data_IF_202648242713
#
_entry.id   IF_202648242713
#
_cell.length_a   1.000
_cell.length_b   1.000
_cell.length_c   1.000
_cell.angle_alpha   90.00
_cell.angle_beta   90.00
_cell.angle_gamma   90.00
#
_symmetry.space_group_name_H-M   'P 1'
#
loop_
_entity.id
_entity.type
_entity.pdbx_description
1 polymer ?
#
# COMPACT_ATOMS: atom_id res chain seq x y z
N UNK A 1 -35.50 -50.00 -69.73
CA UNK A 1 -35.15 -49.87 -70.95
C UNK A 1 -33.58 -49.72 -70.24
N UNK A 2 -32.25 -51.10 -71.00
CA UNK A 2 -31.36 -51.57 -70.09
C UNK A 2 -29.89 -49.86 -70.19
N UNK A 3 -29.18 -49.91 -69.20
CA UNK A 3 -28.07 -49.47 -70.16
C UNK A 3 -26.71 -50.17 -68.55
N UNK A 4 -26.39 -50.59 -68.43
CA UNK A 4 -25.19 -51.01 -67.88
C UNK A 4 -23.79 -50.41 -66.85
N UNK A 5 -23.25 -51.63 -66.34
CA UNK A 5 -22.61 -51.64 -65.25
C UNK A 5 -20.73 -50.64 -65.24
N UNK A 6 -20.33 -50.10 -64.60
CA UNK A 6 -19.03 -50.19 -64.68
C UNK A 6 -18.55 -50.11 -62.88
N UNK A 7 -17.39 -51.57 -62.50
CA UNK A 7 -16.89 -51.17 -61.18
C UNK A 7 -15.79 -50.59 -61.09
N UNK A 8 -15.88 -49.72 -60.09
CA UNK A 8 -14.42 -49.11 -59.67
C UNK A 8 -13.56 -50.15 -58.94
N UNK A 9 -12.46 -50.32 -59.33
CA UNK A 9 -11.51 -50.63 -58.17
C UNK A 9 -11.13 -51.13 -56.99
N UNK A 10 -10.55 -51.85 -56.54
CA UNK A 10 -10.06 -52.25 -55.36
C UNK A 10 -8.28 -51.75 -55.58
N UNK A 11 -7.82 -50.87 -54.32
CA UNK A 11 -6.61 -50.93 -54.16
C UNK A 11 -5.84 -50.63 -52.83
N UNK A 12 -5.15 -51.62 -52.27
CA UNK A 12 -4.67 -51.54 -50.52
C UNK A 12 -3.62 -52.65 -50.92
N UNK A 13 -2.64 -52.84 -50.37
CA UNK A 13 -1.72 -52.03 -49.77
C UNK A 13 -0.50 -51.44 -49.85
N UNK A 14 0.32 -50.90 -49.30
CA UNK A 14 1.67 -51.12 -49.04
C UNK A 14 2.37 -49.82 -47.61
N UNK A 15 2.69 -51.08 -46.80
CA UNK A 15 3.77 -50.21 -45.71
C UNK A 15 5.01 -51.04 -45.88
N UNK A 16 6.45 -50.68 -45.83
CA UNK A 16 7.11 -51.23 -45.08
C UNK A 16 8.24 -50.10 -44.14
N UNK A 17 8.55 -50.71 -43.04
CA UNK A 17 9.68 -50.40 -41.85
C UNK A 17 10.17 -49.79 -41.36
N UNK A 18 10.19 -49.19 -40.04
CA UNK A 18 11.23 -48.83 -39.41
C UNK A 18 12.41 -49.39 -39.46
N UNK A 19 13.83 -48.46 -39.13
CA UNK A 19 14.96 -48.84 -38.28
C UNK A 19 15.65 -47.63 -38.12
N UNK A 20 15.61 -47.84 -37.09
CA UNK A 20 16.45 -47.05 -35.87
C UNK A 20 18.11 -47.32 -36.42
N UNK A 21 18.84 -46.45 -36.15
CA UNK A 21 20.09 -46.60 -36.15
C UNK A 21 20.68 -45.40 -36.39
N UNK A 22 21.62 -44.62 -36.01
CA UNK A 22 22.89 -44.16 -35.98
C UNK A 22 24.26 -43.95 -37.28
N UNK A 23 23.88 -42.88 -37.32
CA UNK A 23 25.24 -42.40 -37.98
C UNK A 23 25.86 -41.23 -37.51
N UNK A 24 26.83 -41.21 -36.53
CA UNK A 24 27.67 -39.93 -36.17
C UNK A 24 28.21 -39.38 -37.01
N UNK A 25 29.11 -38.25 -36.30
CA UNK A 25 29.64 -36.67 -36.91
C UNK A 25 29.11 -36.58 -38.06
N UNK A 26 28.92 -35.23 -38.25
CA UNK A 26 29.26 -34.14 -38.87
C UNK A 26 29.35 -32.60 -38.12
N UNK A 27 30.79 -32.87 -37.38
CA UNK A 27 30.67 -30.82 -37.30
C UNK A 27 31.44 -29.94 -38.42
N UNK A 28 30.88 -29.09 -38.16
CA UNK A 28 31.91 -27.67 -38.82
C UNK A 28 32.07 -26.60 -38.06
N UNK A 29 33.54 -26.91 -37.70
CA UNK A 29 34.73 -25.93 -37.74
C UNK A 29 33.86 -24.48 -37.03
N UNK A 30 34.61 -23.74 -36.21
CA UNK A 30 34.84 -22.73 -35.37
C UNK A 30 35.93 -21.64 -35.98
N UNK A 31 35.33 -20.74 -37.05
CA UNK A 31 36.47 -19.80 -37.45
C UNK A 31 35.46 -18.96 -37.45
N UNK A 32 36.00 -17.64 -36.75
CA UNK A 32 35.95 -15.85 -37.15
C UNK A 32 35.85 -14.83 -36.07
N UNK A 33 37.24 -15.30 -35.17
CA UNK A 33 37.43 -14.00 -33.98
C UNK A 33 36.31 -12.27 -35.29
N UNK A 34 35.70 -12.05 -34.79
CA UNK A 34 35.26 -10.40 -34.97
C UNK A 34 34.96 -9.95 -33.56
N UNK A 35 36.31 -9.20 -33.25
CA UNK A 35 36.35 -8.29 -31.91
C UNK A 35 35.10 -6.60 -32.28
N UNK A 36 33.72 -6.43 -32.45
CA UNK A 36 33.45 -5.44 -32.28
C UNK A 36 33.62 -4.73 -30.73
N UNK A 37 34.95 -4.24 -31.42
CA UNK A 37 35.07 -3.09 -30.05
C UNK A 37 34.08 -2.11 -29.80
N UNK A 38 33.12 -1.99 -29.40
CA UNK A 38 32.05 -0.49 -28.65
C UNK A 38 32.86 0.33 -27.82
N UNK A 39 33.13 0.71 -28.06
CA UNK A 39 34.01 2.72 -28.05
C UNK A 39 32.77 2.90 -26.74
N UNK A 40 33.15 2.79 -26.12
CA UNK A 40 32.58 3.46 -24.57
C UNK A 40 32.60 5.05 -24.50
N UNK A 41 31.54 5.97 -24.36
CA UNK A 41 31.10 6.72 -24.97
C UNK A 41 30.93 7.22 -23.30
N UNK A 42 31.74 7.82 -22.78
CA UNK A 42 31.34 8.01 -21.09
C UNK A 42 29.67 8.70 -20.57
N UNK A 43 28.98 7.92 -19.96
CA UNK A 43 27.83 8.29 -19.62
C UNK A 43 28.44 8.71 -17.93
N UNK A 44 27.98 10.16 -18.06
CA UNK A 44 28.43 10.81 -16.46
C UNK A 44 27.71 10.21 -15.94
N UNK A 45 28.59 9.28 -14.73
CA UNK A 45 27.48 8.87 -13.23
C UNK A 45 27.08 10.12 -13.21
N UNK A 46 25.91 10.35 -12.80
CA UNK A 46 26.00 10.91 -12.08
C UNK A 46 25.20 10.39 -10.49
N UNK A 47 26.17 10.38 -9.85
CA UNK A 47 25.82 10.40 -8.22
C UNK A 47 24.93 11.41 -7.64
N UNK A 48 24.05 11.42 -7.27
CA UNK A 48 23.22 11.98 -6.37
C UNK A 48 23.31 11.09 -5.46
N UNK A 49 24.23 11.75 -4.46
CA UNK A 49 24.32 11.59 -2.78
C UNK A 49 22.82 12.10 -2.25
N UNK A 50 21.97 11.47 -1.81
CA UNK A 50 21.09 12.06 -1.00
C UNK A 50 21.83 12.43 0.57
N UNK A 51 22.21 13.30 0.77
CA UNK A 51 22.53 12.85 2.13
C UNK A 51 21.01 13.70 3.06
N UNK A 52 20.66 12.84 3.81
CA UNK A 52 19.55 13.17 4.96
C UNK A 52 20.18 14.29 6.21
N UNK A 53 20.40 15.47 5.61
CA UNK A 53 20.45 15.83 6.83
C UNK A 53 19.21 15.72 7.64
N UNK A 54 19.93 15.39 9.13
CA UNK A 54 18.53 15.08 10.22
C UNK A 54 18.78 16.21 10.78
N UNK A 55 18.23 17.57 10.55
CA UNK A 55 17.69 18.15 11.46
C UNK A 55 17.38 18.30 12.51
N UNK A 56 17.10 18.77 13.89
CA UNK A 56 17.00 18.28 15.17
C UNK A 56 15.33 18.67 14.98
N UNK A 57 13.89 18.32 15.51
CA UNK A 57 13.01 18.28 15.63
C UNK A 57 13.07 19.18 16.74
N UNK A 58 12.07 19.82 17.24
CA UNK A 58 12.18 20.25 18.28
C UNK A 58 11.13 19.05 19.25
N UNK A 59 12.60 18.88 20.21
CA UNK A 59 12.19 17.61 21.32
C UNK A 59 11.34 18.06 22.22
N UNK A 60 9.82 18.05 22.17
CA UNK A 60 8.83 17.95 22.54
C UNK A 60 9.20 17.43 24.27
N UNK A 61 9.65 18.30 25.34
CA UNK A 61 10.16 17.84 26.18
C UNK A 61 9.45 17.06 27.46
N UNK A 62 9.10 15.76 27.61
CA UNK A 62 8.31 14.76 28.48
C UNK A 62 7.63 16.05 29.44
N UNK A 63 6.48 16.32 29.61
CA UNK A 63 5.89 17.55 30.32
C UNK A 63 5.47 19.04 30.54
N UNK A 64 6.06 19.68 29.19
CA UNK A 64 6.10 21.18 28.98
C UNK A 64 4.73 20.55 28.33
N UNK A 65 3.69 22.18 28.35
CA UNK A 65 2.66 22.21 27.09
C UNK A 65 3.44 22.09 26.03
N UNK A 66 2.66 22.04 24.34
CA UNK A 66 3.22 22.22 23.81
C UNK A 66 3.40 23.46 23.17
N UNK A 67 4.07 24.44 24.02
CA UNK A 67 4.41 26.29 23.44
C UNK A 67 2.67 26.30 23.04
N UNK A 68 2.51 27.59 23.03
CA UNK A 68 1.25 28.05 22.00
C UNK A 68 0.48 26.94 21.49
N UNK A 69 -0.35 27.23 21.23
CA UNK A 69 -1.49 26.58 20.40
C UNK A 69 -1.52 26.85 18.69
N UNK A 70 -1.32 25.70 18.12
CA UNK A 70 -0.75 26.22 16.71
C UNK A 70 -1.54 26.55 15.61
N UNK A 71 -1.55 27.58 15.39
CA UNK A 71 -2.25 28.30 14.13
C UNK A 71 -1.95 27.18 12.91
N UNK A 72 -3.01 27.49 12.02
CA UNK A 72 -3.31 26.65 10.79
C UNK A 72 -1.94 26.82 10.19
N UNK A 73 -1.37 28.32 10.52
CA UNK A 73 0.43 28.83 9.43
C UNK A 73 1.15 28.06 10.26
N UNK A 74 1.01 27.78 11.09
CA UNK A 74 2.14 27.20 12.00
C UNK A 74 2.53 25.97 12.52
N UNK A 75 0.89 25.32 11.96
CA UNK A 75 0.76 23.65 12.47
C UNK A 75 1.28 22.86 11.81
N UNK A 76 2.70 22.88 11.24
CA UNK A 76 3.75 22.12 9.90
C UNK A 76 4.88 21.43 10.84
N UNK A 77 5.20 20.55 10.21
CA UNK A 77 6.29 19.97 11.40
C UNK A 77 7.50 19.59 9.94
N UNK A 78 8.59 19.78 10.47
CA UNK A 78 9.58 19.62 9.11
C UNK A 78 10.19 18.31 8.95
N UNK A 79 9.24 17.60 9.99
CA UNK A 79 9.60 15.99 9.92
C UNK A 79 10.33 15.33 9.29
N UNK A 80 11.48 14.28 9.89
CA UNK A 80 12.34 13.38 8.71
C UNK A 80 11.57 12.86 7.88
N UNK A 81 10.14 12.75 7.87
CA UNK A 81 9.52 11.94 6.93
C UNK A 81 9.66 13.17 5.62
N UNK A 82 9.49 14.20 5.72
CA UNK A 82 9.23 14.96 4.57
C UNK A 82 10.32 14.35 3.39
N UNK A 83 11.57 14.79 3.42
CA UNK A 83 12.40 14.52 2.53
C UNK A 83 12.02 12.63 1.89
N UNK A 84 11.52 11.66 2.26
CA UNK A 84 10.97 10.72 2.16
C UNK A 84 9.50 10.88 0.90
N UNK A 85 8.79 11.50 1.48
CA UNK A 85 7.31 11.45 1.05
C UNK A 85 7.36 12.49 -0.44
N UNK A 86 8.90 13.30 -0.58
CA UNK A 86 9.09 14.07 -1.53
C UNK A 86 9.83 13.23 -2.67
N UNK A 87 10.84 12.47 -2.09
CA UNK A 87 11.56 11.76 -3.31
C UNK A 87 10.21 10.19 -3.67
N UNK A 88 9.41 10.18 -2.74
CA UNK A 88 8.11 9.14 -3.35
C UNK A 88 7.30 9.60 -4.71
N UNK A 89 7.57 11.06 -4.42
CA UNK A 89 6.24 11.87 -5.15
C UNK A 89 6.75 11.98 -6.58
N UNK A 90 8.31 11.97 -6.14
CA UNK A 90 9.25 12.64 -7.34
C UNK A 90 9.54 11.14 -8.35
N UNK A 91 9.67 10.00 -7.72
CA UNK A 91 10.19 8.81 -8.18
C UNK A 91 8.58 8.66 -8.95
N UNK A 92 7.40 8.83 -8.45
CA UNK A 92 6.04 8.41 -8.96
C UNK A 92 5.84 8.90 -9.97
N UNK A 93 5.90 10.62 -10.01
CA UNK A 93 6.29 11.34 -11.23
C UNK A 93 6.46 11.20 -12.50
N UNK A 94 8.21 10.44 -12.27
CA UNK A 94 9.22 10.11 -13.40
C UNK A 94 8.70 8.97 -14.05
N UNK A 95 8.31 7.80 -13.43
CA UNK A 95 7.56 6.91 -13.29
C UNK A 95 5.95 7.23 -14.43
N UNK A 96 5.56 7.57 -14.10
CA UNK A 96 4.20 8.23 -14.50
C UNK A 96 4.79 8.94 -15.96
N UNK A 97 5.59 9.75 -16.57
CA UNK A 97 6.04 10.67 -17.15
C UNK A 97 6.57 9.98 -18.18
N UNK A 98 7.39 8.92 -17.57
CA UNK A 98 7.98 7.87 -19.08
C UNK A 98 7.35 6.78 -19.20
N UNK A 99 6.02 6.51 -18.64
CA UNK A 99 5.07 5.26 -18.92
C UNK A 99 3.98 5.93 -19.98
N UNK A 100 3.45 7.18 -19.63
CA UNK A 100 2.52 8.25 -20.63
C UNK A 100 3.68 9.06 -21.96
N UNK A 101 5.02 8.50 -21.73
CA UNK A 101 6.09 9.08 -23.01
C UNK A 101 6.04 8.03 -24.07
N UNK A 102 5.35 8.35 -25.19
CA UNK A 102 5.20 7.76 -26.36
C UNK A 102 3.88 7.12 -26.67
N UNK A 103 2.67 7.82 -25.76
CA UNK A 103 1.50 7.83 -25.90
C UNK A 103 0.27 8.54 -25.18
N UNK A 104 -0.77 8.31 -25.00
CA UNK A 104 -1.69 9.25 -24.56
C UNK A 104 -1.48 8.87 -23.11
N UNK A 105 -1.79 9.90 -22.54
CA UNK A 105 -2.45 9.90 -20.78
C UNK A 105 -2.92 8.73 -20.31
N UNK A 106 -3.07 7.80 -18.97
CA UNK A 106 -3.95 6.27 -19.04
C UNK A 106 -3.31 5.76 -19.66
N UNK A 107 -2.14 5.58 -20.45
CA UNK A 107 -1.25 3.97 -20.60
C UNK A 107 -0.81 3.55 -19.87
N UNK A 108 -1.05 2.53 -19.49
CA UNK A 108 -1.03 1.03 -18.48
C UNK A 108 -1.53 1.74 -17.32
N UNK A 109 -1.14 3.08 -16.61
CA UNK A 109 -1.42 3.35 -15.42
C UNK A 109 -2.60 4.53 -15.86
N UNK A 110 -3.95 4.17 -15.73
CA UNK A 110 -4.72 4.95 -15.47
C UNK A 110 -5.07 6.91 -14.74
N UNK A 111 -5.59 7.80 -15.42
CA UNK A 111 -5.71 9.19 -14.69
C UNK A 111 -6.04 8.99 -13.25
N UNK A 112 -6.89 8.16 -13.26
CA UNK A 112 -7.62 7.85 -11.60
C UNK A 112 -6.77 7.01 -10.53
N UNK A 113 -6.01 5.97 -10.99
CA UNK A 113 -4.84 5.38 -10.43
C UNK A 113 -3.74 6.37 -10.11
N UNK A 114 -3.18 7.05 -10.94
CA UNK A 114 -2.41 8.21 -10.53
C UNK A 114 -2.89 9.42 -9.37
N UNK A 115 -4.11 9.18 -9.83
CA UNK A 115 -4.89 10.80 -8.75
C UNK A 115 -5.19 9.89 -7.70
N UNK A 116 -5.49 8.69 -7.21
CA UNK A 116 -5.01 8.00 -5.72
C UNK A 116 -3.98 7.86 -5.52
N UNK A 117 -3.04 7.93 -6.21
CA UNK A 117 -1.83 7.74 -5.36
C UNK A 117 -1.17 9.02 -4.76
N UNK A 118 -1.98 10.21 -5.78
CA UNK A 118 -1.08 11.72 -4.93
C UNK A 118 -2.10 11.97 -4.19
N UNK A 119 -3.75 11.23 -3.75
CA UNK A 119 -4.50 11.95 -3.15
C UNK A 119 -3.88 11.14 -1.80
N UNK A 120 -3.67 9.66 -1.84
CA UNK A 120 -3.04 9.11 -0.64
C UNK A 120 -2.15 9.67 -0.19
N UNK A 121 -0.88 10.01 -0.93
CA UNK A 121 0.25 11.21 -0.34
C UNK A 121 0.20 11.84 -0.14
N UNK A 122 -1.07 13.15 -0.02
CA UNK A 122 -1.75 14.37 0.09
C UNK A 122 -2.34 13.60 1.42
N UNK A 123 -2.98 12.72 1.70
CA UNK A 123 -3.32 11.95 3.11
C UNK A 123 -2.38 11.67 4.06
N UNK A 124 -0.77 11.21 3.41
CA UNK A 124 0.18 11.36 4.19
C UNK A 124 0.94 12.27 4.86
N UNK A 125 0.60 13.20 3.86
CA UNK A 125 1.34 14.87 4.19
C UNK A 125 0.07 15.37 5.23
N UNK A 126 -1.29 15.16 5.03
CA UNK A 126 -2.36 15.63 5.78
C UNK A 126 -2.21 14.81 7.79
N UNK A 127 -1.53 13.67 7.42
CA UNK A 127 -1.70 13.01 8.92
C UNK A 127 -0.21 13.55 9.26
N UNK A 128 1.11 13.69 8.77
CA UNK A 128 2.51 13.46 9.08
C UNK A 128 3.26 14.83 9.13
N UNK A 129 2.45 15.65 8.39
CA UNK A 129 3.55 17.01 8.25
C UNK A 129 2.73 18.60 8.33
N UNK A 130 1.46 18.30 8.09
CA UNK A 130 0.38 19.34 8.58
C UNK A 130 -0.79 19.14 8.36
N UNK A 131 -2.31 19.51 9.07
CA UNK A 131 -1.93 19.81 10.26
C UNK A 131 -2.13 19.02 11.39
N UNK A 132 -2.68 18.08 10.88
CA UNK A 132 -3.22 16.87 12.02
C UNK A 132 -1.78 16.26 12.89
N UNK A 133 -0.93 16.23 12.62
CA UNK A 133 0.20 16.33 13.84
C UNK A 133 1.05 17.11 14.57
N UNK A 134 0.27 18.60 14.51
CA UNK A 134 0.52 19.41 15.40
C UNK A 134 -0.33 19.39 16.15
N UNK A 135 -1.97 18.93 15.97
CA UNK A 135 -2.76 19.12 16.41
C UNK A 135 -3.41 17.44 17.27
N UNK A 136 -2.04 16.61 16.92
CA UNK A 136 -2.04 15.25 18.06
C UNK A 136 -1.54 15.29 18.49
N UNK A 137 -0.46 16.59 19.18
CA UNK A 137 -0.09 16.53 20.25
C UNK A 137 -0.89 17.44 21.25
N UNK A 138 -2.26 17.75 21.18
CA UNK A 138 -2.72 18.64 21.71
C UNK A 138 -4.51 17.72 21.85
N UNK A 139 -4.84 17.25 20.74
CA UNK A 139 -5.96 16.79 21.24
C UNK A 139 -6.44 15.08 20.53
N UNK A 140 -7.08 14.33 21.47
CA UNK A 140 -6.97 13.29 21.43
C UNK A 140 -7.93 12.80 19.76
N UNK A 141 -8.64 13.89 19.76
CA UNK A 141 -9.18 13.72 18.28
C UNK A 141 -8.37 13.23 17.41
N UNK A 142 -7.42 14.43 17.05
CA UNK A 142 -6.58 14.78 16.01
C UNK A 142 -5.77 13.36 16.22
N UNK A 143 -5.24 13.19 17.20
CA UNK A 143 -4.23 11.63 17.25
C UNK A 143 -5.35 10.77 16.76
N UNK A 144 -6.63 10.56 17.30
CA UNK A 144 -7.00 9.21 17.03
C UNK A 144 -7.27 9.67 14.98
N UNK A 145 -7.55 10.41 14.78
CA UNK A 145 -7.43 10.94 13.06
C UNK A 145 -6.30 10.70 12.50
N UNK A 146 -5.34 10.95 13.19
CA UNK A 146 -3.71 10.74 12.64
C UNK A 146 -3.31 9.31 12.44
N UNK A 147 -4.01 8.49 13.39
CA UNK A 147 -3.93 6.92 13.18
C UNK A 147 -4.92 6.20 12.19
N UNK A 148 -5.93 6.67 12.15
CA UNK A 148 -7.14 6.61 11.26
C UNK A 148 -6.81 7.11 9.44
N UNK A 149 -5.98 8.05 9.40
CA UNK A 149 -5.81 8.30 8.08
C UNK A 149 -4.33 7.36 7.75
N UNK A 150 -3.73 7.45 8.45
CA UNK A 150 -2.20 5.84 8.25
C UNK A 150 -2.95 4.42 7.94
N UNK A 151 -3.78 4.20 8.79
CA UNK A 151 -4.63 2.51 8.80
C UNK A 151 -5.30 2.33 7.92
N UNK A 152 -6.01 3.77 7.59
CA UNK A 152 -7.74 3.07 7.47
C UNK A 152 -7.34 3.76 5.27
N UNK A 153 -7.07 5.00 5.07
CA UNK A 153 -7.52 5.90 4.17
C UNK A 153 -5.90 5.90 3.16
N UNK A 154 -5.03 6.40 3.83
CA UNK A 154 -3.70 6.23 2.85
C UNK A 154 -3.61 5.00 2.28
N UNK A 155 -3.60 3.55 3.01
CA UNK A 155 -2.99 2.40 2.24
C UNK A 155 -3.75 2.06 0.94
N UNK A 156 -5.42 2.19 1.03
CA UNK A 156 -6.23 1.76 -0.51
C UNK A 156 -5.77 2.57 -1.37
N UNK A 157 -5.36 3.98 -0.61
CA UNK A 157 -5.77 4.98 -1.99
C UNK A 157 -3.97 4.96 -2.94
N UNK A 158 -3.34 4.75 -1.98
CA UNK A 158 -1.64 5.00 -2.55
C UNK A 158 -1.62 3.13 -3.31
N UNK A 159 -2.62 1.74 -2.68
CA UNK A 159 -2.40 0.73 -3.66
C UNK A 159 -2.41 0.95 -4.89
N UNK A 160 -4.24 1.83 -4.64
CA UNK A 160 -5.04 2.15 -5.87
C UNK A 160 -3.92 2.78 -7.18
N UNK A 161 -2.86 3.31 -7.03
CA UNK A 161 -2.25 3.83 -8.00
C UNK A 161 -0.80 2.98 -8.41
N UNK A 162 -0.85 1.87 -8.29
CA UNK A 162 -0.16 0.59 -8.76
C UNK A 162 1.35 0.86 -7.97
N UNK A 163 1.78 1.50 -7.17
CA UNK A 163 2.91 2.67 -6.95
C UNK A 163 4.39 1.54 -7.28
N UNK A 164 4.27 0.45 -7.31
CA UNK A 164 5.28 -0.63 -7.41
C UNK A 164 5.52 -0.92 -8.54
N UNK A 165 4.63 -0.38 -9.97
CA UNK A 165 4.25 -0.64 -11.20
C UNK A 165 5.24 0.62 -11.62
N UNK A 166 4.55 1.63 -11.19
CA UNK A 166 5.20 3.02 -11.67
C UNK A 166 6.76 2.77 -11.54
N UNK A 167 6.95 3.15 -9.95
CA UNK A 167 8.73 2.88 -9.48
C UNK A 167 9.92 2.17 -10.04
N UNK A 168 8.95 0.63 -10.63
CA UNK A 168 9.77 0.11 -11.55
C UNK A 168 9.91 0.90 -12.97
N UNK A 169 9.15 1.80 -13.31
CA UNK A 169 9.38 2.46 -14.97
C UNK A 169 10.24 3.20 -14.32
N UNK A 170 10.25 4.09 -13.03
CA UNK A 170 11.14 5.28 -13.06
C UNK A 170 12.61 4.77 -12.47
N UNK A 171 13.27 3.96 -12.03
CA UNK A 171 13.88 3.44 -11.45
C UNK A 171 14.86 2.33 -12.30
N UNK A 172 16.55 2.65 -12.68
CA UNK A 172 17.44 2.29 -13.58
C UNK A 172 17.00 0.35 -13.59
N UNK A 173 17.76 -0.49 -14.43
CA UNK A 173 16.97 -1.72 -14.67
C UNK A 173 17.91 -2.67 -13.10
N UNK A 174 19.38 -2.18 -12.69
CA UNK A 174 19.98 -2.12 -11.24
C UNK A 174 18.94 -1.97 -10.28
N UNK A 175 18.64 -0.85 -10.30
CA UNK A 175 17.89 -0.61 -8.64
C UNK A 175 16.57 -1.29 -8.87
N UNK A 176 15.72 -1.51 -9.55
CA UNK A 176 14.52 -1.96 -10.00
C UNK A 176 14.87 -3.50 -9.41
N UNK A 177 15.64 -4.50 -10.01
CA UNK A 177 16.22 -5.46 -9.26
C UNK A 177 16.48 -5.64 -8.10
N UNK A 178 17.04 -5.00 -7.26
CA UNK A 178 17.22 -3.84 -5.94
C UNK A 178 16.04 -4.24 -5.09
N UNK A 179 15.05 -3.38 -6.07
CA UNK A 179 13.87 -3.40 -4.92
C UNK A 179 12.93 -4.44 -5.41
N UNK A 180 12.99 -5.60 -5.87
CA UNK A 180 12.63 -6.87 -6.09
C UNK A 180 13.02 -7.33 -4.73
N UNK A 181 14.15 -7.71 -5.26
CA UNK A 181 15.30 -8.38 -3.94
C UNK A 181 14.82 -7.82 -2.47
N UNK A 182 14.95 -6.60 -2.58
CA UNK A 182 14.29 -6.28 -1.09
C UNK A 182 13.00 -6.68 -0.66
N UNK A 183 12.18 -6.71 -1.76
CA UNK A 183 10.61 -7.14 -1.61
C UNK A 183 10.54 -8.25 -2.06
N UNK A 184 11.14 -8.94 -1.78
CA UNK A 184 10.87 -10.71 -2.46
C UNK A 184 10.74 -11.65 -0.94
N UNK A 185 11.28 -11.29 -0.15
CA UNK A 185 10.35 -11.54 1.06
C UNK A 185 8.98 -11.30 1.67
N UNK A 186 8.40 -10.13 0.95
CA UNK A 186 7.08 -10.02 1.17
C UNK A 186 6.07 -10.93 0.67
N UNK A 187 7.01 -11.40 -0.45
CA UNK A 187 6.54 -12.34 -1.51
C UNK A 187 5.96 -13.74 -1.16
N UNK A 188 6.89 -14.12 0.39
CA UNK A 188 6.68 -15.50 1.26
C UNK A 188 5.45 -15.85 1.12
N UNK A 189 5.10 -17.16 1.60
CA UNK A 189 3.54 -17.48 1.85
C UNK A 189 2.99 -17.00 2.69
N UNK A 190 3.81 -16.72 4.10
CA UNK A 190 3.45 -16.25 5.37
C UNK A 190 2.57 -14.90 5.41
N UNK A 191 3.50 -13.97 4.45
CA UNK A 191 3.36 -12.56 3.74
C UNK A 191 1.88 -12.28 3.30
N UNK A 192 1.71 -13.55 2.44
CA UNK A 192 0.33 -13.37 1.63
C UNK A 192 -1.07 -14.18 2.70
N UNK A 193 -0.55 -14.26 3.99
CA UNK A 193 -2.07 -14.75 4.48
C UNK A 193 -2.82 -13.75 4.55
N UNK A 194 -4.08 -13.30 4.60
CA UNK A 194 -4.84 -12.16 4.81
C UNK A 194 -5.11 -12.40 6.33
N UNK A 195 -5.43 -13.70 7.14
CA UNK A 195 -5.81 -14.02 8.27
C UNK A 195 -4.35 -13.35 9.57
N UNK A 196 -3.09 -13.22 9.09
CA UNK A 196 -2.46 -12.57 9.50
C UNK A 196 -1.92 -11.16 9.28
N UNK A 197 -2.39 -10.77 8.44
CA UNK A 197 -2.37 -9.23 8.08
C UNK A 197 -3.89 -9.15 8.57
N UNK A 198 -4.60 -9.36 8.70
CA UNK A 198 -5.60 -8.74 9.85
C UNK A 198 -5.58 -9.18 10.87
N UNK A 199 -4.83 -10.03 11.80
CA UNK A 199 -3.99 -10.25 12.96
C UNK A 199 -3.30 -9.23 13.20
N UNK A 200 -2.51 -9.00 12.53
CA UNK A 200 -1.82 -7.45 12.56
C UNK A 200 -2.17 -6.30 12.76
N UNK A 201 -3.12 -5.94 11.93
CA UNK A 201 -3.97 -4.58 12.23
C UNK A 201 -4.40 -4.78 13.18
N UNK A 202 -5.04 -5.34 13.53
CA UNK A 202 -5.75 -5.67 15.02
C UNK A 202 -5.19 -5.61 16.25
N UNK A 203 -3.90 -6.61 16.33
CA UNK A 203 -2.76 -6.41 17.23
C UNK A 203 -1.96 -4.69 17.17
N UNK A 204 -2.14 -3.84 16.05
CA UNK A 204 -1.13 -2.42 16.15
C UNK A 204 -2.70 -1.69 16.77
N UNK A 205 -3.81 -1.89 16.25
CA UNK A 205 -4.64 -1.13 16.66
C UNK A 205 -4.78 -1.54 17.78
N UNK A 206 -5.00 -2.46 18.98
CA UNK A 206 -5.36 -2.30 20.32
C UNK A 206 -4.00 -2.33 21.09
N UNK A 207 -3.03 -2.84 20.63
CA UNK A 207 -1.64 -2.24 20.96
C UNK A 207 -1.35 -0.75 21.85
N UNK A 208 -1.19 -0.09 20.62
CA UNK A 208 -1.07 1.30 20.92
C UNK A 208 -2.46 2.33 21.15
N UNK A 209 -3.86 1.60 21.28
CA UNK A 209 -4.81 2.08 22.19
C UNK A 209 -4.57 1.94 23.42
N UNK A 210 -3.87 0.76 24.24
CA UNK A 210 -3.80 1.03 25.19
C UNK A 210 -3.13 2.39 26.47
N UNK A 211 -3.71 2.58 27.52
CA UNK A 211 -3.05 3.71 28.13
C UNK A 211 -1.28 3.46 28.85
N UNK A 212 -1.30 2.17 28.63
CA UNK A 212 0.47 2.56 28.76
C UNK A 212 1.21 2.58 27.67
N UNK A 213 0.67 2.33 26.37
CA UNK A 213 1.44 2.51 25.40
C UNK A 213 1.10 4.15 25.20
N UNK A 214 0.11 4.51 25.11
CA UNK A 214 0.31 5.57 25.21
C UNK A 214 1.15 6.67 25.89
N UNK A 215 1.20 6.37 27.51
CA UNK A 215 2.03 7.22 28.27
C UNK A 215 3.43 6.68 27.61
N UNK A 216 3.54 5.66 26.79
CA UNK A 216 5.62 5.52 26.28
C UNK A 216 5.57 5.81 25.52
N UNK A 217 4.39 6.98 24.43
CA UNK A 217 4.80 7.43 23.21
C UNK A 217 4.65 8.46 23.49
N UNK A 218 4.49 9.39 24.96
CA UNK A 218 4.24 10.07 24.64
C UNK A 218 5.88 10.93 25.69
N UNK A 219 6.56 9.62 26.26
CA UNK A 219 7.89 9.97 26.73
C UNK A 219 9.24 9.71 25.51
N UNK A 220 8.51 9.32 24.42
CA UNK A 220 9.64 8.53 23.78
C UNK A 220 9.34 8.70 21.74
N UNK A 221 10.28 9.62 21.11
CA UNK A 221 9.92 9.80 20.11
C UNK A 221 10.29 8.61 19.20
N UNK A 222 11.07 7.58 19.40
CA UNK A 222 11.36 6.96 18.73
C UNK A 222 10.36 5.34 18.87
N UNK A 223 9.55 5.58 19.96
CA UNK A 223 8.28 4.83 20.21
C UNK A 223 7.12 5.58 19.28
N UNK A 224 6.71 6.79 18.95
CA UNK A 224 5.73 7.58 18.39
C UNK A 224 5.86 7.19 16.60
N UNK A 225 7.15 7.00 16.14
CA UNK A 225 7.86 7.04 14.93
C UNK A 225 7.23 5.26 14.47
N UNK A 226 7.77 4.46 15.48
CA UNK A 226 7.53 3.43 15.50
C UNK A 226 5.50 2.83 16.06
N UNK A 227 4.89 3.54 16.46
CA UNK A 227 3.91 3.47 16.27
C UNK A 227 3.45 4.23 14.93
N UNK A 228 3.23 5.22 14.55
CA UNK A 228 2.84 5.70 13.11
C UNK A 228 3.40 4.70 12.08
N UNK A 229 4.74 4.18 12.15
CA UNK A 229 4.99 3.49 10.95
C UNK A 229 4.12 1.98 10.85
N UNK A 230 4.30 1.37 12.00
CA UNK A 230 3.52 0.42 12.36
C UNK A 230 1.90 0.48 12.18
N UNK A 231 0.86 1.35 12.28
CA UNK A 231 -0.12 1.87 11.60
C UNK A 231 -0.18 1.31 10.48
N UNK A 232 0.85 2.51 9.71
CA UNK A 232 1.04 2.70 8.05
C UNK A 232 1.07 1.11 7.48
N UNK A 233 2.38 0.49 7.59
CA UNK A 233 2.70 -1.05 7.60
C UNK A 233 1.78 -2.16 7.28
N UNK A 234 0.78 -2.22 8.61
CA UNK A 234 -0.37 -3.01 9.10
C UNK A 234 -1.11 -2.55 7.83
N UNK A 235 -1.67 -1.51 7.96
CA UNK A 235 -2.47 -0.98 6.70
C UNK A 235 -2.33 -1.64 5.18
N UNK A 236 -1.41 -0.95 4.87
CA UNK A 236 -0.34 -1.30 3.79
C UNK A 236 -0.11 -2.95 3.37
N UNK A 237 -0.01 -3.66 4.63
CA UNK A 237 -0.53 -5.17 4.20
C UNK A 237 -1.68 -5.37 4.21
N UNK A 238 -2.87 -5.18 5.05
CA UNK A 238 -4.15 -5.93 4.86
C UNK A 238 -4.91 -5.40 3.06
N UNK A 239 -3.95 -4.20 3.09
CA UNK A 239 -4.57 -3.41 1.94
C UNK A 239 -4.55 -3.90 0.53
N UNK A 240 -2.92 -4.50 0.66
CA UNK A 240 -2.15 -5.50 -0.76
C UNK A 240 -3.27 -6.83 -0.92
N UNK A 241 -3.51 -7.39 0.36
CA UNK A 241 -3.67 -8.82 0.35
C UNK A 241 -5.69 -8.28 -0.17
N UNK A 242 -6.36 -7.18 0.51
CA UNK A 242 -7.31 -6.83 0.06
C UNK A 242 -7.48 -6.76 -1.35
N UNK A 243 -6.43 -5.50 -1.94
CA UNK A 243 -6.43 -5.41 -3.54
C UNK A 243 -6.49 -6.41 -4.31
N UNK A 244 -5.85 -7.26 -4.36
CA UNK A 244 -4.98 -8.48 -4.97
C UNK A 244 -6.67 -9.51 -4.79
N UNK A 245 -7.48 -9.20 -3.81
CA UNK A 245 -8.73 -9.77 -3.83
C UNK A 245 -10.14 -9.19 -4.51
N UNK A 246 -9.70 -8.00 -4.35
CA UNK A 246 -10.58 -6.74 -5.11
C UNK A 246 -10.34 -7.42 -6.99
N UNK A 247 -8.90 -7.63 -7.32
CA UNK A 247 -8.41 -7.50 -8.81
C UNK A 247 -8.29 -8.59 -9.68
N UNK A 248 -8.37 -9.12 -8.50
CA UNK A 248 -8.02 -10.76 -8.91
C UNK A 248 -9.04 -11.80 -8.94
N UNK A 249 -9.66 -12.89 -9.82
CA UNK A 249 -10.85 -13.16 -10.06
C UNK A 249 -11.04 -15.17 -9.42
N UNK A 250 -9.81 -15.28 -8.97
CA UNK A 250 -9.34 -16.69 -7.75
C UNK A 250 -9.27 -16.62 -6.59
N UNK A 251 -9.38 -15.21 -5.71
CA UNK A 251 -8.39 -15.11 -4.42
C UNK A 251 -9.40 -14.62 -3.52
N UNK A 252 -10.17 -15.51 -3.66
CA UNK A 252 -11.68 -15.87 -2.18
C UNK A 252 -12.33 -14.40 -1.62
N UNK A 253 -13.24 -13.95 -2.34
CA UNK A 253 -13.89 -12.91 -1.82
C UNK A 253 -14.70 -12.81 -0.09
N UNK A 254 -15.16 -13.65 -0.21
CA UNK A 254 -15.66 -14.23 1.40
C UNK A 254 -14.70 -14.18 2.32
N UNK A 255 -13.19 -14.78 1.99
CA UNK A 255 -12.25 -13.62 3.20
C UNK A 255 -11.50 -13.09 2.91
N UNK A 256 -11.76 -11.56 2.08
CA UNK A 256 -11.79 -10.44 2.57
C UNK A 256 -13.12 -9.85 2.73
N UNK A 257 -14.07 -10.27 2.71
CA UNK A 257 -15.44 -9.98 3.10
C UNK A 257 -15.44 -9.70 4.90
N UNK A 258 -14.78 -11.22 5.38
CA UNK A 258 -14.81 -11.30 6.85
C UNK A 258 -13.60 -11.04 7.04
N UNK A 259 -11.84 -10.49 6.45
CA UNK A 259 -11.88 -9.66 6.92
C UNK A 259 -11.45 -8.25 7.53
N UNK A 260 -12.36 -7.51 6.55
CA UNK A 260 -12.96 -6.51 6.49
C UNK A 260 -13.65 -6.26 7.43
N UNK A 261 -14.86 -7.23 7.81
CA UNK A 261 -16.02 -7.19 9.22
C UNK A 261 -15.24 -7.10 10.14
N UNK A 262 -14.09 -8.06 10.38
CA UNK A 262 -13.05 -8.19 11.62
C UNK A 262 -12.62 -6.89 12.03
N UNK A 263 -11.76 -6.11 10.91
CA UNK A 263 -11.24 -4.47 11.32
C UNK A 263 -12.21 -3.64 11.43
N UNK A 264 -13.63 -3.59 11.23
CA UNK A 264 -14.42 -2.80 11.30
C UNK A 264 -15.03 -2.76 12.89
N UNK A 265 -15.60 -4.40 13.67
CA UNK A 265 -16.13 -4.19 14.25
C UNK A 265 -15.23 -4.26 15.55
N UNK A 266 -14.15 -4.70 15.54
CA UNK A 266 -12.98 -4.37 16.51
C UNK A 266 -12.10 -3.14 16.93
N UNK A 267 -12.18 -1.69 15.55
CA UNK A 267 -12.20 -0.55 15.26
C UNK A 267 -13.73 0.00 15.76
N UNK A 268 -14.57 -0.65 15.43
CA UNK A 268 -16.18 -0.15 15.92
C UNK A 268 -15.99 0.01 17.47
N UNK A 269 -15.30 -1.10 18.05
CA UNK A 269 -15.87 -1.44 19.67
C UNK A 269 -14.69 -0.57 20.40
N UNK A 270 -13.57 -0.35 19.85
CA UNK A 270 -12.78 0.90 20.60
C UNK A 270 -13.28 2.16 20.25
N UNK A 271 -13.43 2.21 19.11
CA UNK A 271 -14.61 3.80 19.00
C UNK A 271 -15.68 4.05 20.34
N UNK A 272 -16.60 2.61 20.06
CA UNK A 272 -17.28 2.68 21.12
C UNK A 272 -17.24 2.81 22.08
N UNK A 273 -15.90 2.37 22.82
CA UNK A 273 -15.37 2.19 24.30
C UNK A 273 -15.01 3.79 24.73
N UNK A 274 -14.50 4.43 23.67
CA UNK A 274 -14.22 6.04 23.80
C UNK A 274 -15.14 7.00 23.97
N UNK A 275 -16.44 6.80 23.22
CA UNK A 275 -17.34 7.18 22.97
C UNK A 275 -18.72 7.13 23.92
N UNK A 276 -18.52 5.85 24.54
CA UNK A 276 -19.63 5.56 25.54
C UNK A 276 -18.48 5.50 26.96
N UNK A 277 -17.43 5.16 27.20
CA UNK A 277 -16.68 5.76 28.66
C UNK A 277 -17.16 7.21 29.02
N UNK A 278 -17.59 6.96 30.91
CA UNK A 278 -17.87 7.61 31.43
C UNK A 278 -16.80 8.25 32.17
N UNK A 279 -15.37 7.79 31.75
CA UNK A 279 -14.19 8.43 32.47
C UNK A 279 -13.53 8.75 31.57
N UNK A 280 -12.79 9.98 31.89
CA UNK A 280 -11.28 10.22 30.79
C UNK A 280 -10.59 9.48 30.81
N UNK A 281 -10.05 8.23 29.70
CA UNK A 281 -9.47 7.27 29.33
C UNK A 281 -8.17 8.03 29.25
N UNK A 282 -7.60 9.02 28.59
CA UNK A 282 -6.51 9.22 28.52
C UNK A 282 -5.78 10.92 28.79
N UNK A 283 -6.24 10.78 30.42
CA UNK A 283 -6.13 12.08 30.91
C UNK A 283 -4.96 13.04 30.72
N UNK A 284 -3.71 12.83 29.72
CA UNK A 284 -2.61 13.65 29.21
C UNK A 284 -3.42 14.80 27.84
N UNK A 285 -4.24 14.13 27.77
CA UNK A 285 -5.12 15.02 26.74
C UNK A 285 -5.82 16.59 27.55
N UNK A 286 -6.08 16.18 28.65
CA UNK A 286 -7.31 16.79 29.89
C UNK A 286 -7.11 18.14 29.64
N UNK A 287 -5.85 18.66 30.28
CA UNK A 287 -5.39 20.15 30.15
C UNK A 287 -5.06 20.71 28.68
N UNK A 288 -4.33 20.15 28.05
CA UNK A 288 -3.74 20.44 26.60
C UNK A 288 -5.90 20.83 25.73
N UNK A 289 -6.38 19.76 25.54
CA UNK A 289 -8.32 20.30 24.98
C UNK A 289 -8.21 21.53 25.63
N UNK A 290 -8.29 21.52 26.76
CA UNK A 290 -9.06 22.63 27.43
C UNK A 290 -8.39 24.13 26.76
N UNK A 291 -7.10 24.17 26.34
CA UNK A 291 -6.59 25.46 25.76
C UNK A 291 -7.25 25.56 24.04
N UNK A 292 -7.63 24.44 23.79
CA UNK A 292 -8.41 24.65 22.31
C UNK A 292 -9.98 25.30 22.67
N UNK A 293 -10.38 25.09 23.86
CA UNK A 293 -11.59 25.62 24.15
C UNK A 293 -12.59 24.33 23.97
N UNK A 294 -12.36 22.79 23.92
CA UNK A 294 -12.51 21.77 23.98
C UNK A 294 -12.78 21.21 25.44
N UNK A 295 -13.63 20.23 25.97
CA UNK A 295 -13.73 20.04 27.18
C UNK A 295 -13.10 18.56 26.85
N UNK A 296 -12.37 17.63 27.57
CA UNK A 296 -11.66 16.12 27.53
C UNK A 296 -12.30 15.23 27.31
N UNK A 297 -13.73 15.46 27.47
CA UNK A 297 -14.65 14.47 27.42
C UNK A 297 -15.21 14.87 26.36
N UNK A 298 -15.84 15.89 25.24
CA UNK A 298 -15.75 16.12 24.28
C UNK A 298 -14.99 15.74 23.13
N UNK A 299 -13.55 15.77 23.19
CA UNK A 299 -12.64 15.65 22.64
C UNK A 299 -12.73 14.25 22.71
N UNK A 300 -12.74 13.39 23.77
CA UNK A 300 -12.75 11.79 23.98
C UNK A 300 -13.76 11.60 22.54
N UNK A 301 -15.11 11.97 23.00
CA UNK A 301 -16.19 11.52 22.41
C UNK A 301 -15.77 11.60 20.51
N UNK A 302 -15.69 12.97 20.17
CA UNK A 302 -15.10 13.01 18.57
C UNK A 302 -13.88 12.02 18.51
N UNK A 303 -12.78 12.07 19.06
CA UNK A 303 -11.78 10.83 19.04
C UNK A 303 -12.52 9.56 18.75
N UNK A 304 -13.61 8.82 19.53
CA UNK A 304 -14.45 7.40 19.18
C UNK A 304 -14.91 7.53 18.24
N UNK A 305 -15.14 8.92 17.69
CA UNK A 305 -16.65 8.99 16.57
C UNK A 305 -15.81 9.07 15.01
N UNK A 306 -14.26 9.38 15.31
CA UNK A 306 -13.59 9.79 14.06
C UNK A 306 -13.03 7.94 14.45
N UNK A 307 -12.64 7.28 14.82
CA UNK A 307 -11.96 6.42 14.99
C UNK A 307 -13.68 4.93 14.69
N UNK A 308 -14.62 5.53 14.56
CA UNK A 308 -15.93 4.48 14.59
C UNK A 308 -16.47 4.82 13.29
N UNK A 309 -17.04 5.91 12.84
CA UNK A 309 -18.05 6.10 11.56
C UNK A 309 -16.90 6.40 10.51
N UNK A 310 -16.28 7.77 10.26
CA UNK A 310 -15.30 7.88 9.03
C UNK A 310 -14.49 7.05 8.47
N UNK A 311 -14.08 6.54 9.72
CA UNK A 311 -12.80 5.10 9.08
C UNK A 311 -13.41 3.81 8.69
N UNK A 312 -14.72 3.54 9.00
CA UNK A 312 -15.32 2.64 8.41
C UNK A 312 -15.55 2.58 7.21
N UNK A 313 -15.71 4.03 6.38
CA UNK A 313 -15.86 4.29 4.69
C UNK A 313 -14.82 3.60 4.39
N UNK A 314 -13.56 3.50 4.00
CA UNK A 314 -12.57 3.13 2.75
C UNK A 314 -13.23 1.46 3.04
N UNK A 315 -13.32 0.93 4.08
CA UNK A 315 -13.34 -0.77 4.20
C UNK A 315 -15.10 -1.04 4.07
N UNK A 316 -15.84 -0.17 3.91
CA UNK A 316 -17.25 -0.12 3.46
C UNK A 316 -17.21 -0.24 1.93
N UNK A 317 -16.20 0.99 1.28
CA UNK A 317 -16.17 1.03 -0.27
C UNK A 317 -15.57 -0.26 -0.75
N UNK A 318 -14.35 -0.41 -0.03
CA UNK A 318 -13.23 -2.23 -0.59
C UNK A 318 -14.67 -3.07 -0.30
N UNK A 319 -15.72 -3.68 0.08
CA UNK A 319 -16.52 -4.56 0.88
C UNK A 319 -17.25 -4.57 0.24
N UNK A 320 -18.13 -3.40 -0.52
CA UNK A 320 -19.22 -3.05 -1.22
C UNK A 320 -18.30 -3.36 -2.90
N UNK A 321 -17.23 -2.91 -3.32
CA UNK A 321 -17.14 -3.34 -4.62
C UNK A 321 -16.31 -4.85 -4.23
N UNK A 322 -15.57 -5.32 -3.44
CA UNK A 322 -15.50 -6.84 -3.49
C UNK A 322 -16.85 -7.89 -3.97
N UNK A 323 -17.69 -7.35 -3.14
CA UNK A 323 -19.00 -8.27 -3.03
C UNK A 323 -19.31 -7.58 -4.33
N UNK A 324 -19.66 -6.85 -5.13
CA UNK A 324 -20.59 -6.69 -6.14
C UNK A 324 -20.04 -6.82 -7.61
N UNK A 325 -17.92 -6.98 -7.50
CA UNK A 325 -17.84 -7.72 -8.18
C UNK A 325 -17.89 -9.20 -8.06
N UNK A 326 -17.82 -9.86 -7.14
CA UNK A 326 -18.13 -11.61 -7.13
C UNK A 326 -19.44 -11.42 -7.29
N UNK A 327 -20.22 -10.92 -7.47
CA UNK A 327 -22.05 -11.04 -7.64
C UNK A 327 -21.92 -11.14 -9.08
N UNK A 328 -21.26 -9.95 -9.68
CA UNK A 328 -20.98 -10.02 -11.12
C UNK A 328 -20.37 -11.26 -11.95
N UNK A 329 -19.55 -11.75 -10.96
CA UNK A 329 -18.70 -13.29 -11.62
C UNK A 329 -19.78 -14.15 -11.63
N UNK A 330 -20.14 -14.67 -10.62
CA UNK A 330 -22.07 -15.45 -10.29
C UNK A 330 -22.84 -15.33 -11.61
N UNK A 331 -22.70 -14.51 -11.90
CA UNK A 331 -24.01 -14.21 -13.22
C UNK A 331 -23.12 -14.49 -14.68
N UNK A 332 -22.01 -14.52 -14.68
CA UNK A 332 -21.34 -14.85 -16.06
C UNK A 332 -20.67 -16.40 -15.89
N UNK A 333 -21.09 -17.14 -15.00
CA UNK A 333 -20.88 -19.04 -15.24
C UNK A 333 -22.33 -19.33 -15.74
N UNK A 334 -22.51 -19.86 -17.04
CA UNK A 334 -24.01 -20.69 -17.09
C UNK A 334 -23.91 -21.80 -16.07
N UNK A 335 -24.97 -22.27 -15.67
CA UNK A 335 -24.66 -23.22 -14.53
C UNK A 335 -24.75 -24.70 -15.09
#
# INVERSE_FOLDING_TARGET
>A
MTRDEQPRQEEQPGEPDGHAGDVRDFQPEIHGAGSVRVRGRGGRKACVAASAVILPHPVWAAGELPGEVPTLATAWSLSPVVPALLLVIALYGIGLSRLWRGGHAGRGISIAEAASFFAGTGVLVLAMVWPVDAYGAWLLSAHMGQHMLLLALAPPLLLAGRPLAVLAAALPPRWSKALHRVLHPLQAPFSRTLALATSANVAVMWGWHAPAALALVMRSEPAHWLMHGSFLLAGLWLWTLLWQRIRDDASGALSGAIAIVVVMMQMGFLGALLVFSRRILHPVYADRAAELGITAFDDQQLAGLIMWVPSALPYLVGAVWLLAREFRRMERRPG
#
